data_IF_125172843508
#
_entry.id   IF_125172843508
#
_cell.length_a   1.000
_cell.length_b   1.000
_cell.length_c   1.000
_cell.angle_alpha   90.00
_cell.angle_beta   90.00
_cell.angle_gamma   90.00
#
_symmetry.space_group_name_H-M   'P 1'
#
loop_
_entity.id
_entity.type
_entity.pdbx_description
1 polymer ?
#
# COMPACT_ATOMS: atom_id res chain seq x y z
N UNK A 1 24.57 -22.25 23.23
CA UNK A 1 24.83 -21.75 21.90
C UNK A 1 23.01 -21.49 21.24
N UNK A 2 22.41 -21.79 22.03
CA UNK A 2 20.49 -21.71 21.68
C UNK A 2 20.59 -19.80 21.41
N UNK A 3 20.68 -18.74 21.86
CA UNK A 3 20.26 -17.59 22.33
C UNK A 3 20.22 -16.51 20.73
N UNK A 4 21.75 -16.79 20.37
CA UNK A 4 21.82 -16.04 18.63
C UNK A 4 21.47 -16.61 17.62
N UNK A 5 20.86 -17.94 17.47
CA UNK A 5 20.02 -18.56 16.54
C UNK A 5 18.51 -18.41 16.27
N UNK A 6 18.63 -18.21 17.89
CA UNK A 6 16.93 -17.80 17.74
C UNK A 6 16.80 -15.93 17.65
N UNK A 7 17.69 -15.17 17.78
CA UNK A 7 18.00 -13.72 17.89
C UNK A 7 17.77 -13.20 16.44
N UNK A 8 18.56 -14.63 15.50
CA UNK A 8 18.76 -14.04 13.94
C UNK A 8 17.50 -14.39 13.09
N UNK A 9 16.58 -15.85 13.37
CA UNK A 9 15.28 -15.65 12.99
C UNK A 9 14.53 -14.95 13.44
N UNK A 10 14.15 -14.44 14.37
CA UNK A 10 12.97 -13.31 14.67
C UNK A 10 13.79 -11.98 14.23
N UNK A 11 14.98 -11.75 13.46
CA UNK A 11 15.27 -10.82 12.77
C UNK A 11 14.84 -10.97 11.00
N UNK A 12 15.23 -11.95 10.90
CA UNK A 12 14.47 -12.19 9.60
C UNK A 12 13.21 -12.26 9.21
N UNK A 13 12.16 -12.72 10.45
CA UNK A 13 11.05 -12.95 10.41
C UNK A 13 10.74 -11.48 10.37
N UNK A 14 11.06 -10.20 11.24
CA UNK A 14 10.83 -8.85 10.97
C UNK A 14 10.40 -8.33 9.84
N UNK A 15 11.72 -8.61 9.70
CA UNK A 15 12.56 -8.08 7.74
C UNK A 15 11.39 -8.34 7.09
N UNK A 16 11.10 -9.67 6.60
CA UNK A 16 10.03 -10.27 6.17
C UNK A 16 8.55 -9.75 5.80
N UNK A 17 7.94 -8.71 7.10
CA UNK A 17 7.12 -8.86 7.10
C UNK A 17 7.12 -7.10 7.04
N UNK A 18 8.05 -6.84 7.41
CA UNK A 18 8.80 -4.92 6.82
C UNK A 18 8.36 -4.50 5.22
N UNK A 19 8.76 -5.79 4.45
CA UNK A 19 9.04 -6.18 2.89
C UNK A 19 7.54 -5.84 2.42
N UNK A 20 7.01 -7.17 2.96
CA UNK A 20 5.22 -7.20 2.62
C UNK A 20 4.56 -5.95 3.16
N UNK A 21 5.05 -4.72 3.88
CA UNK A 21 4.17 -3.82 4.41
C UNK A 21 4.46 -2.53 3.43
N UNK A 22 5.56 -2.06 3.01
CA UNK A 22 5.53 -1.40 1.94
C UNK A 22 4.40 -1.28 0.69
N UNK A 23 4.72 -2.41 -0.04
CA UNK A 23 3.79 -2.84 -1.24
C UNK A 23 2.05 -2.96 -0.48
N UNK A 24 1.66 -3.26 0.15
CA UNK A 24 0.64 -3.37 1.11
C UNK A 24 0.10 -1.77 1.41
N UNK A 25 1.13 -0.87 2.14
CA UNK A 25 0.40 0.36 1.95
C UNK A 25 0.33 1.15 0.42
N UNK A 26 1.62 0.78 -0.11
CA UNK A 26 1.37 1.73 -1.71
C UNK A 26 -0.14 0.70 -2.54
N UNK A 27 -0.47 -0.58 -2.34
CA UNK A 27 -1.59 -0.80 -2.51
C UNK A 27 -2.62 0.18 -2.21
N UNK A 28 -2.77 -0.01 -0.96
CA UNK A 28 -3.80 0.73 -0.13
C UNK A 28 -4.04 2.33 -0.78
N UNK A 29 -2.88 3.15 -0.64
CA UNK A 29 -2.74 4.37 -1.39
C UNK A 29 -3.11 4.34 -2.97
N UNK A 30 -2.92 3.66 -3.56
CA UNK A 30 -2.84 3.61 -5.17
C UNK A 30 -4.13 3.85 -6.07
N UNK A 31 -5.29 3.42 -5.31
CA UNK A 31 -6.22 3.54 -5.63
C UNK A 31 -7.08 4.70 -5.46
N UNK A 32 -7.30 5.24 -3.97
CA UNK A 32 -7.83 6.29 -3.69
C UNK A 32 -6.59 7.62 -4.55
N UNK A 33 -5.94 7.36 -4.31
CA UNK A 33 -4.56 8.52 -4.88
C UNK A 33 -4.66 8.65 -6.47
N UNK A 34 -4.89 7.86 -6.97
CA UNK A 34 -4.79 7.73 -8.49
C UNK A 34 -6.39 8.36 -9.12
N UNK A 35 -7.67 8.07 -8.20
CA UNK A 35 -8.53 8.40 -8.63
C UNK A 35 -8.79 9.62 -8.06
N UNK A 36 -8.09 10.30 -6.88
CA UNK A 36 -7.46 12.29 -7.55
C UNK A 36 -7.57 12.55 -8.02
N UNK A 37 -5.77 12.14 -8.59
CA UNK A 37 -5.43 12.84 -9.70
C UNK A 37 -6.46 12.81 -11.33
N UNK A 38 -7.39 11.44 -11.22
CA UNK A 38 -8.00 11.52 -12.30
C UNK A 38 -8.60 12.84 -12.55
N UNK A 39 -9.66 12.68 -11.23
CA UNK A 39 -10.73 13.51 -10.97
C UNK A 39 -10.29 15.36 -11.01
N UNK A 40 -9.05 15.35 -10.46
CA UNK A 40 -8.58 16.40 -10.86
C UNK A 40 -7.50 16.76 -12.07
N UNK A 41 -7.42 16.58 -12.79
CA UNK A 41 -6.64 16.34 -13.78
C UNK A 41 -4.91 16.35 -13.41
N UNK A 42 -4.47 16.27 -11.79
CA UNK A 42 -3.31 16.53 -11.29
C UNK A 42 -2.27 16.67 -12.22
N UNK A 43 -2.59 15.16 -12.58
CA UNK A 43 -1.31 14.89 -13.18
C UNK A 43 -0.81 15.73 -14.60
N UNK A 44 -1.72 16.17 -15.33
CA UNK A 44 -2.05 17.53 -16.45
C UNK A 44 -0.92 18.95 -15.68
N UNK A 45 -1.65 19.27 -14.72
CA UNK A 45 -1.81 20.43 -13.96
C UNK A 45 0.04 20.06 -13.21
N UNK A 46 0.41 19.35 -12.98
CA UNK A 46 2.23 18.88 -12.71
C UNK A 46 2.60 18.61 -13.71
N UNK A 47 2.34 18.25 -14.76
CA UNK A 47 3.40 17.91 -15.80
C UNK A 47 3.64 19.34 -16.50
N UNK A 48 2.73 20.43 -16.87
CA UNK A 48 2.20 21.92 -17.25
C UNK A 48 2.75 22.41 -16.47
N UNK A 49 2.82 22.86 -14.80
CA UNK A 49 4.16 23.38 -13.62
C UNK A 49 5.46 23.23 -13.09
N UNK A 50 5.41 21.96 -14.42
CA UNK A 50 7.02 21.35 -14.36
C UNK A 50 7.60 21.57 -15.65
N UNK A 51 6.78 21.62 -16.99
CA UNK A 51 6.81 22.36 -18.02
C UNK A 51 7.38 23.75 -18.13
N UNK A 52 6.30 24.67 -17.18
CA UNK A 52 7.12 26.01 -16.92
C UNK A 52 7.68 26.71 -15.66
N UNK A 53 8.52 25.60 -15.43
CA UNK A 53 9.51 25.40 -14.21
C UNK A 53 8.75 26.29 -13.25
N UNK A 54 7.73 26.18 -12.66
CA UNK A 54 6.75 26.94 -11.83
C UNK A 54 6.22 25.57 -11.12
N UNK A 55 5.78 25.66 -9.79
CA UNK A 55 5.22 24.94 -8.45
C UNK A 55 3.83 24.95 -9.64
N UNK A 56 3.41 23.30 -9.45
CA UNK A 56 2.36 22.74 -9.59
C UNK A 56 1.20 23.51 -9.21
N UNK A 57 0.29 24.05 -10.21
CA UNK A 57 -0.97 24.91 -9.39
C UNK A 57 -2.11 23.75 -8.84
N UNK A 58 -1.69 23.11 -8.44
CA UNK A 58 -2.74 21.74 -8.16
C UNK A 58 -3.42 22.48 -6.87
N UNK A 59 -5.21 22.47 -6.67
CA UNK A 59 -5.37 22.94 -5.34
C UNK A 59 -5.18 22.18 -4.20
N UNK A 60 -5.13 23.71 -3.53
CA UNK A 60 -4.72 22.94 -2.07
C UNK A 60 -5.50 21.09 -1.54
N UNK A 61 -6.80 21.50 -1.59
CA UNK A 61 -7.84 20.07 -1.66
C UNK A 61 -7.02 19.25 -1.91
N UNK A 62 -6.39 18.88 -3.12
CA UNK A 62 -5.68 17.81 -4.06
C UNK A 62 -4.54 17.27 -2.58
N UNK A 63 -3.49 18.36 -2.98
CA UNK A 63 -2.87 17.84 -1.55
C UNK A 63 -3.45 17.40 0.03
N UNK A 64 -4.26 18.09 0.25
CA UNK A 64 -4.80 17.17 1.61
C UNK A 64 -5.28 15.72 1.33
N UNK A 65 -6.27 15.57 0.28
CA UNK A 65 -6.27 14.10 -0.48
C UNK A 65 -5.49 13.34 -0.27
N UNK A 66 -4.19 13.32 -0.57
CA UNK A 66 -3.35 12.72 -0.91
C UNK A 66 -2.93 12.49 0.17
N UNK A 67 -2.28 13.45 0.98
CA UNK A 67 -1.71 13.46 2.18
C UNK A 67 -2.57 12.87 3.30
N UNK A 68 -3.55 12.77 3.39
CA UNK A 68 -4.42 12.10 3.92
C UNK A 68 -4.74 10.06 3.80
N UNK A 69 -4.56 10.32 1.92
CA UNK A 69 -4.45 8.86 1.95
C UNK A 69 -3.45 8.03 2.42
N UNK A 70 -2.29 9.22 1.93
CA UNK A 70 -0.26 8.12 1.99
C UNK A 70 -0.70 8.18 3.80
N UNK A 71 -1.00 9.17 4.34
CA UNK A 71 -1.72 8.69 5.97
C UNK A 71 -1.64 7.38 6.10
N UNK A 72 -3.12 7.57 5.99
CA UNK A 72 -3.69 5.97 6.13
C UNK A 72 -3.00 5.13 5.46
N UNK A 73 -3.04 4.77 4.60
CA UNK A 73 -1.74 3.94 3.59
C UNK A 73 -0.55 3.57 4.38
N UNK A 74 -0.04 4.41 5.21
CA UNK A 74 1.44 4.60 6.65
C UNK A 74 0.61 3.79 7.21
N UNK A 75 -0.33 4.01 7.67
CA UNK A 75 -0.88 3.58 9.14
C UNK A 75 -1.74 2.34 9.22
N UNK A 76 -1.78 1.41 7.89
CA UNK A 76 -1.90 -0.17 7.13
C UNK A 76 -0.92 -0.97 7.75
N UNK A 77 0.04 -0.15 6.90
CA UNK A 77 1.43 -1.05 6.50
C UNK A 77 1.97 -0.86 8.27
N UNK A 78 2.05 0.20 8.89
CA UNK A 78 2.49 -0.07 10.41
C UNK A 78 1.55 -1.53 11.28
N UNK A 79 0.20 -0.83 10.93
CA UNK A 79 -0.55 -2.12 11.60
C UNK A 79 -0.67 -3.22 10.97
N UNK A 80 -0.14 -3.69 9.61
CA UNK A 80 0.63 -4.83 9.20
C UNK A 80 1.10 -5.46 10.13
N UNK A 81 2.34 -4.65 10.18
CA UNK A 81 3.90 -5.16 11.20
C UNK A 81 3.24 -5.28 12.52
N UNK A 82 2.60 -4.80 13.06
CA UNK A 82 2.37 -4.75 14.35
C UNK A 82 1.25 -6.10 15.05
N UNK A 83 0.88 -6.54 14.07
CA UNK A 83 0.13 -7.58 14.20
C UNK A 83 0.17 -9.31 14.13
N UNK A 84 -0.41 -9.82 15.05
CA UNK A 84 -0.01 -12.13 14.44
C UNK A 84 -0.36 -12.07 13.28
N UNK A 85 0.10 -13.27 12.52
CA UNK A 85 -0.39 -13.78 11.87
C UNK A 85 -1.51 -13.43 11.00
N UNK A 86 -2.60 -14.36 11.88
CA UNK A 86 -4.20 -14.63 11.26
C UNK A 86 -4.99 -13.06 11.30
N UNK A 87 -4.46 -12.19 12.07
CA UNK A 87 -5.07 -10.92 12.19
C UNK A 87 -4.22 -9.80 11.17
N UNK A 88 -2.99 -10.44 10.44
CA UNK A 88 -2.29 -9.63 9.02
C UNK A 88 -3.40 -10.39 7.87
N UNK A 89 -3.63 -11.10 8.07
CA UNK A 89 -4.39 -11.33 6.85
C UNK A 89 -5.81 -11.15 6.63
N UNK A 90 -6.64 -11.17 7.92
CA UNK A 90 -7.88 -10.55 7.65
C UNK A 90 -8.07 -8.79 8.00
N UNK A 91 -6.61 -8.56 8.08
CA UNK A 91 -6.49 -7.04 7.29
C UNK A 91 -6.45 -6.82 5.75
N UNK A 92 -5.55 -7.41 5.77
CA UNK A 92 -4.92 -7.91 4.30
C UNK A 92 -6.58 -7.87 2.97
N UNK A 93 -7.01 -9.45 3.88
CA UNK A 93 -8.09 -10.02 3.25
C UNK A 93 -9.64 -8.43 2.94
N UNK A 94 -9.60 -8.29 4.18
CA UNK A 94 -10.57 -6.66 4.20
C UNK A 94 -9.88 -5.63 3.33
N UNK A 95 -8.90 -5.28 3.39
CA UNK A 95 -8.16 -4.25 2.19
C UNK A 95 -8.35 -4.48 0.58
N UNK A 96 -7.86 -5.71 0.74
CA UNK A 96 -7.94 -6.25 -0.78
C UNK A 96 -9.32 -6.20 -1.24
N UNK A 97 -10.88 -6.74 -0.41
CA UNK A 97 -12.00 -7.11 -0.50
C UNK A 97 -12.84 -5.71 -0.53
N UNK A 98 -12.54 -4.93 0.14
CA UNK A 98 -12.64 -3.20 -0.39
C UNK A 98 -12.29 -2.72 -1.77
N UNK A 99 -10.98 -2.89 -1.94
CA UNK A 99 -10.36 -2.63 -3.38
C UNK A 99 -11.15 -3.50 -5.10
N UNK A 100 -11.57 -4.65 -4.66
CA UNK A 100 -12.19 -5.46 -5.36
C UNK A 100 -13.96 -5.58 -5.58
N UNK A 101 -14.44 -4.75 -4.31
CA UNK A 101 -15.68 -4.47 -4.33
C UNK A 101 -15.58 -2.98 -4.92
N UNK A 102 -15.16 -2.01 -4.76
CA UNK A 102 -14.97 -0.92 -5.44
C UNK A 102 -14.71 -0.75 -7.27
N UNK A 103 -13.79 -2.14 -7.57
CA UNK A 103 -13.24 -2.04 -9.07
C UNK A 103 -14.48 -2.45 -9.99
N UNK A 104 -15.50 -3.36 -8.83
CA UNK A 104 -16.31 -4.00 -9.62
C UNK A 104 -17.74 -2.93 -9.75
N UNK A 105 -17.83 -1.76 -8.85
CA UNK A 105 -18.32 -0.62 -8.49
C UNK A 105 -18.24 0.07 -9.83
N UNK A 106 -17.03 0.58 -10.20
CA UNK A 106 -16.38 1.15 -11.03
C UNK A 106 -15.89 1.04 -12.26
N UNK A 107 -15.80 -0.25 -12.47
CA UNK A 107 -15.03 -0.98 -13.57
C UNK A 107 -13.67 -1.26 -13.93
N UNK A 108 -12.92 -2.26 -14.64
CA UNK A 108 -11.60 -2.45 -14.23
C UNK A 108 -10.90 -1.04 -15.36
N UNK A 109 -10.12 -0.34 -14.07
CA UNK A 109 -9.34 1.00 -14.20
C UNK A 109 -7.95 1.00 -14.21
N UNK A 110 -7.35 1.59 -14.67
CA UNK A 110 -5.69 1.68 -14.76
C UNK A 110 -5.30 1.52 -13.37
N UNK A 111 -5.67 2.11 -13.10
CA UNK A 111 -5.73 2.40 -10.72
C UNK A 111 -5.97 1.16 -10.13
N UNK A 112 -7.00 0.54 -10.28
CA UNK A 112 -7.25 -0.70 -9.91
C UNK A 112 -6.63 -1.75 -10.90
N UNK A 113 -5.74 -2.04 -11.69
CA UNK A 113 -4.71 -2.51 -12.05
C UNK A 113 -3.42 -2.53 -11.17
N UNK A 114 -3.03 -1.40 -11.00
CA UNK A 114 -1.71 -1.29 -10.61
C UNK A 114 -1.95 -1.86 -8.82
N UNK A 115 -3.28 -1.08 -8.19
CA UNK A 115 -3.80 -1.73 -7.07
C UNK A 115 -3.65 -2.93 -6.73
N UNK A 116 -4.41 -3.57 -7.84
CA UNK A 116 -4.63 -5.41 -7.61
C UNK A 116 -2.99 -5.80 -7.53
N UNK A 117 -2.01 -5.50 -8.88
CA UNK A 117 -0.94 -5.76 -8.62
C UNK A 117 0.52 -5.95 -7.53
N UNK A 118 -0.11 -4.59 -6.89
CA UNK A 118 0.72 -4.67 -5.89
C UNK A 118 -0.06 -4.93 -4.37
N UNK A 119 -0.98 -5.79 -4.39
CA UNK A 119 -1.80 -6.22 -3.60
C UNK A 119 -1.55 -7.66 -3.49
N UNK A 120 -1.13 -7.98 -4.54
CA UNK A 120 -0.66 -9.50 -5.24
C UNK A 120 0.91 -9.46 -4.73
N UNK A 121 1.68 -8.38 -4.85
CA UNK A 121 3.12 -8.72 -4.47
C UNK A 121 3.12 -8.97 -2.91
N UNK A 122 2.21 -7.52 -2.53
CA UNK A 122 2.13 -7.73 -0.98
C UNK A 122 1.64 -8.68 -0.61
N UNK A 123 0.96 -10.45 -1.15
CA UNK A 123 0.62 -11.28 -0.67
C UNK A 123 1.65 -12.31 -0.62
N UNK A 124 2.31 -12.41 -1.72
CA UNK A 124 3.55 -13.46 -1.93
C UNK A 124 4.78 -12.82 -1.24
N UNK A 125 4.48 -11.65 -0.59
CA UNK A 125 5.47 -10.93 0.34
C UNK A 125 4.85 -11.48 1.52
N UNK A 126 4.10 -11.26 1.95
CA UNK A 126 3.50 -11.99 2.90
C UNK A 126 3.14 -13.52 3.40
N UNK A 127 2.75 -14.29 2.42
CA UNK A 127 2.78 -15.77 2.45
C UNK A 127 4.61 -16.36 2.85
N UNK A 128 5.78 -15.74 2.47
CA UNK A 128 6.90 -15.93 2.32
C UNK A 128 7.31 -15.39 3.77
N UNK A 129 6.78 -14.46 4.61
CA UNK A 129 6.91 -14.40 5.86
C UNK A 129 6.46 -15.16 6.77
N UNK A 130 5.08 -15.20 6.71
CA UNK A 130 4.44 -16.47 6.99
C UNK A 130 4.97 -18.07 7.11
N UNK A 131 5.61 -18.21 6.21
CA UNK A 131 6.44 -19.25 5.74
C UNK A 131 7.26 -19.52 7.01
N UNK A 132 8.17 -18.54 7.20
CA UNK A 132 9.25 -18.26 8.68
C UNK A 132 8.58 -18.51 9.61
N UNK A 133 7.35 -18.15 10.14
CA UNK A 133 6.94 -18.43 11.05
C UNK A 133 6.37 -19.91 11.36
N UNK A 134 6.33 -20.60 11.01
CA UNK A 134 5.62 -22.41 10.81
C UNK A 134 6.91 -23.29 10.32
N UNK A 135 8.25 -22.62 10.17
CA UNK A 135 9.29 -23.45 10.45
C UNK A 135 10.55 -23.30 11.29
#
# INVERSE_FOLDING_TARGET
MSRGQDDIAERWRREAVRRAAAPFGLACAALPVLDQCEQHSLIEQIAAGLQAGALPAVPASGWLWIGYFAALAAAAAVLLTRRPSRARWRLFAACAGLHVCYALATGLRTAVLVGLGLFAWSFVALQAADALERG
#
